data_IF_288223290727
#
_entry.id   IF_288223290727
#
_cell.length_a   1.000
_cell.length_b   1.000
_cell.length_c   1.000
_cell.angle_alpha   90.00
_cell.angle_beta   90.00
_cell.angle_gamma   90.00
#
_symmetry.space_group_name_H-M   'P 1'
#
loop_
_entity.id
_entity.type
_entity.pdbx_description
1 polymer ?
#
# COMPACT_ATOMS: atom_id res chain seq x y z
N UNK A 1 -13.38 2.25 74.71
CA UNK A 1 -13.39 0.60 73.98
C UNK A 1 -13.86 1.86 72.41
N UNK A 2 -12.12 1.91 71.92
CA UNK A 2 -12.81 2.60 70.17
C UNK A 2 -12.03 1.51 68.80
N UNK A 3 -13.28 1.84 68.56
CA UNK A 3 -13.36 1.07 67.66
C UNK A 3 -12.60 1.57 65.94
N UNK A 4 -11.59 1.12 65.69
CA UNK A 4 -11.05 1.38 64.06
C UNK A 4 -11.43 0.52 63.33
N UNK A 5 -12.25 1.07 62.46
CA UNK A 5 -12.46 1.13 61.27
C UNK A 5 -11.50 1.14 59.93
N UNK A 6 -11.22 -0.18 59.32
CA UNK A 6 -10.15 0.00 58.45
C UNK A 6 -11.18 0.25 57.27
N UNK A 7 -11.22 1.30 56.32
CA UNK A 7 -11.68 1.62 55.32
C UNK A 7 -10.43 0.60 54.16
N UNK A 8 -11.00 -0.68 53.08
CA UNK A 8 -10.03 -1.20 52.16
C UNK A 8 -10.76 -0.41 51.05
N UNK A 9 -10.05 0.49 50.61
CA UNK A 9 -10.27 1.34 49.26
C UNK A 9 -9.29 -0.39 48.50
N UNK A 10 -10.28 -0.54 47.39
CA UNK A 10 -10.32 -1.54 46.23
C UNK A 10 -9.62 -0.62 45.06
N UNK A 11 -8.90 -0.68 44.58
CA UNK A 11 -8.48 -0.10 43.59
C UNK A 11 -8.76 -1.26 42.63
N UNK A 12 -10.02 -0.80 41.78
CA UNK A 12 -10.23 -1.20 40.58
C UNK A 12 -9.49 -0.90 39.22
N UNK A 13 -8.43 -1.45 38.73
CA UNK A 13 -7.55 -1.30 37.75
C UNK A 13 -8.54 -1.83 36.48
N UNK A 14 -8.82 -0.81 35.56
CA UNK A 14 -9.66 -0.41 34.81
C UNK A 14 -8.60 -1.23 33.64
N UNK A 15 -8.83 -2.20 33.21
CA UNK A 15 -7.96 -3.04 32.17
C UNK A 15 -8.78 -2.76 30.93
N UNK A 16 -8.17 -1.44 30.12
CA UNK A 16 -8.90 -1.14 28.85
C UNK A 16 -8.26 -1.99 27.73
N UNK A 17 -9.17 -2.92 27.03
CA UNK A 17 -8.25 -3.49 26.30
C UNK A 17 -8.03 -2.54 25.02
N UNK A 18 -6.56 -2.92 24.79
CA UNK A 18 -5.75 -2.12 23.91
C UNK A 18 -6.08 -3.18 22.62
N UNK A 19 -6.79 -2.14 21.81
CA UNK A 19 -7.55 -2.69 20.56
C UNK A 19 -6.41 -2.28 19.52
N UNK A 20 -5.18 -3.59 19.35
CA UNK A 20 -4.47 -3.50 18.44
C UNK A 20 -4.97 -3.60 17.16
N UNK A 21 -4.61 -2.33 16.51
CA UNK A 21 -4.93 -2.35 15.03
C UNK A 21 -4.01 -3.26 14.28
N UNK A 22 -4.96 -4.38 13.68
CA UNK A 22 -4.17 -5.38 12.64
C UNK A 22 -3.34 -4.23 11.83
N UNK A 23 -1.99 -5.23 11.66
CA UNK A 23 -1.34 -4.99 10.93
C UNK A 23 -1.45 -4.96 9.54
N UNK A 24 -1.63 -3.88 8.66
CA UNK A 24 -1.87 -4.09 7.04
C UNK A 24 -1.71 -5.26 6.26
N UNK A 25 -0.41 -5.46 6.87
CA UNK A 25 0.33 -7.06 6.62
C UNK A 25 -0.11 -8.29 6.81
N UNK A 26 -0.60 -8.23 7.82
CA UNK A 26 -1.79 -9.56 8.32
C UNK A 26 -1.69 -10.66 7.79
N UNK A 27 -0.76 -11.79 7.85
CA UNK A 27 -1.31 -13.05 6.87
C UNK A 27 -0.76 -13.35 5.17
N UNK A 28 0.20 -12.33 5.35
CA UNK A 28 1.03 -11.65 4.00
C UNK A 28 2.11 -12.53 4.51
N UNK A 29 3.10 -13.11 3.03
CA UNK A 29 4.08 -13.89 3.19
C UNK A 29 4.55 -12.82 1.98
N UNK A 30 6.12 -12.43 2.34
CA UNK A 30 7.15 -11.87 1.33
C UNK A 30 7.70 -12.37 0.36
N UNK A 31 7.32 -12.15 -1.25
CA UNK A 31 7.25 -12.73 -2.00
C UNK A 31 8.49 -12.48 -3.32
N UNK A 32 9.00 -11.21 -3.54
CA UNK A 32 9.99 -11.08 -4.32
C UNK A 32 9.83 -9.30 -4.11
N UNK A 33 11.43 -9.36 -4.32
CA UNK A 33 11.67 -7.51 -4.55
C UNK A 33 12.46 -7.01 -5.62
N UNK A 34 12.38 -6.07 -6.44
CA UNK A 34 13.34 -5.10 -7.35
C UNK A 34 13.23 -3.65 -7.06
N UNK A 35 14.23 -3.21 -8.02
CA UNK A 35 14.39 -1.95 -8.03
C UNK A 35 14.48 -1.36 -9.49
N UNK A 36 13.44 0.07 -9.34
CA UNK A 36 12.73 0.73 -10.34
C UNK A 36 13.97 1.77 -11.00
N UNK A 37 14.36 1.81 -11.95
CA UNK A 37 15.44 2.77 -12.69
C UNK A 37 14.44 3.62 -13.84
N UNK A 38 15.00 4.45 -14.30
CA UNK A 38 14.02 5.29 -15.31
C UNK A 38 14.76 6.35 -15.58
N UNK A 39 15.86 5.88 -17.04
CA UNK A 39 16.84 6.96 -17.48
C UNK A 39 17.81 7.24 -16.53
N UNK A 40 17.93 5.39 -16.16
CA UNK A 40 19.68 5.73 -15.46
C UNK A 40 19.30 5.88 -13.52
N UNK A 41 18.08 6.82 -13.48
CA UNK A 41 18.32 7.33 -12.43
C UNK A 41 17.35 5.95 -11.47
N UNK A 42 17.75 5.64 -10.34
CA UNK A 42 16.96 4.77 -9.07
C UNK A 42 16.15 5.48 -8.73
N UNK A 43 15.01 5.77 -8.85
CA UNK A 43 13.67 6.06 -8.64
C UNK A 43 13.04 5.02 -7.16
N UNK A 44 13.01 4.39 -6.88
CA UNK A 44 12.43 3.13 -5.48
C UNK A 44 12.96 1.86 -5.66
N UNK A 45 12.81 1.21 -4.87
CA UNK A 45 12.77 -0.62 -4.71
C UNK A 45 11.42 -0.71 -4.09
N UNK A 46 10.81 -1.62 -4.93
CA UNK A 46 9.73 -2.40 -4.43
C UNK A 46 9.80 -3.70 -4.00
N UNK A 47 8.80 -4.34 -2.91
CA UNK A 47 8.62 -5.36 -1.89
C UNK A 47 6.96 -6.03 -1.98
N UNK A 48 6.95 -7.07 -2.41
CA UNK A 48 5.74 -7.69 -2.90
C UNK A 48 5.65 -8.49 -1.38
N UNK A 49 4.89 -8.42 -0.93
CA UNK A 49 3.64 -9.49 0.12
C UNK A 49 2.59 -9.72 -0.69
N UNK A 50 2.49 -11.06 -0.72
CA UNK A 50 1.26 -11.94 -1.22
C UNK A 50 1.00 -12.84 0.18
N UNK A 51 -0.85 -13.09 0.13
CA UNK A 51 -1.66 -14.35 0.04
C UNK A 51 -1.15 -15.70 -0.26
N UNK A 52 -2.36 -16.28 -0.20
CA UNK A 52 -1.95 -17.82 -1.33
C UNK A 52 -1.99 -17.28 -2.77
N UNK A 53 -2.61 -16.51 -3.24
CA UNK A 53 -2.27 -16.24 -4.87
C UNK A 53 -1.96 -14.76 -5.18
N UNK A 54 -0.54 -15.56 -5.96
CA UNK A 54 0.55 -14.07 -5.85
C UNK A 54 0.34 -12.76 -7.09
N UNK A 55 -0.46 -13.02 -7.48
CA UNK A 55 -1.35 -11.63 -8.22
C UNK A 55 -2.79 -11.06 -7.75
N UNK A 56 -3.03 -11.76 -7.32
CA UNK A 56 -4.44 -11.56 -6.90
C UNK A 56 -4.51 -11.08 -5.18
N UNK A 57 -5.83 -10.71 -4.74
CA UNK A 57 -5.48 -9.92 -3.44
C UNK A 57 -6.10 -11.18 -2.29
N UNK A 58 -5.57 -11.08 -1.33
CA UNK A 58 -4.78 -10.36 -0.84
C UNK A 58 -3.67 -10.11 -1.06
N UNK A 59 -3.00 -9.03 -0.92
CA UNK A 59 -1.29 -8.79 -1.19
C UNK A 59 -1.00 -7.38 -0.97
N UNK A 60 0.20 -7.39 -0.32
CA UNK A 60 0.86 -5.69 -0.13
C UNK A 60 1.96 -5.67 -1.03
N UNK A 61 1.87 -4.28 -2.01
CA UNK A 61 3.06 -3.74 -2.49
C UNK A 61 4.04 -2.38 -1.66
N UNK A 62 4.96 -1.92 -1.30
CA UNK A 62 5.65 -1.52 -0.76
C UNK A 62 6.64 -0.86 -1.67
N UNK A 63 6.67 0.70 -2.27
CA UNK A 63 7.70 1.54 -2.72
C UNK A 63 8.57 2.19 -1.65
N UNK A 64 9.84 1.91 -1.92
CA UNK A 64 10.66 2.77 -1.03
C UNK A 64 11.34 3.87 -2.01
N UNK A 65 10.78 5.22 -1.45
CA UNK A 65 11.26 5.90 -2.62
C UNK A 65 13.00 6.41 -2.38
N UNK A 66 14.00 6.82 -3.35
CA UNK A 66 15.37 6.99 -3.77
C UNK A 66 15.52 8.74 -4.37
N UNK A 67 14.42 8.81 -4.53
CA UNK A 67 14.07 10.51 -4.75
C UNK A 67 13.35 10.98 -4.71
N UNK A 68 12.77 12.60 -4.78
CA UNK A 68 11.82 13.44 -4.69
C UNK A 68 11.12 13.20 -5.77
N UNK A 69 9.89 13.06 -5.62
CA UNK A 69 8.45 13.40 -6.31
C UNK A 69 7.63 13.87 -5.58
N UNK A 70 6.53 14.79 -6.67
CA UNK A 70 5.57 15.41 -6.01
C UNK A 70 4.34 14.04 -6.14
N UNK A 71 3.51 13.93 -5.44
CA UNK A 71 2.31 13.30 -5.54
C UNK A 71 1.22 13.60 -6.84
N UNK A 72 1.66 14.69 -7.40
CA UNK A 72 0.73 14.38 -8.89
C UNK A 72 1.67 14.04 -9.57
N UNK A 73 3.20 13.73 -9.72
CA UNK A 73 3.73 13.55 -10.88
C UNK A 73 3.71 11.58 -10.65
N UNK A 74 3.31 11.29 -9.51
CA UNK A 74 2.95 9.73 -9.02
C UNK A 74 1.79 9.30 -9.57
N UNK A 75 0.74 10.10 -9.28
CA UNK A 75 -0.38 10.09 -9.96
C UNK A 75 -0.86 9.94 -11.74
N UNK A 76 -0.37 10.88 -12.06
CA UNK A 76 0.13 10.83 -13.51
C UNK A 76 1.13 9.65 -14.34
N UNK A 77 2.22 9.49 -13.47
CA UNK A 77 2.87 7.45 -14.04
C UNK A 77 1.74 6.83 -13.73
N UNK A 78 1.18 6.43 -12.63
CA UNK A 78 0.38 5.69 -12.34
C UNK A 78 -1.19 5.71 -12.95
N UNK A 79 -1.93 6.82 -13.89
CA UNK A 79 -2.77 6.68 -14.96
C UNK A 79 -1.84 6.18 -15.99
N UNK A 80 -0.87 6.82 -16.49
CA UNK A 80 -0.26 6.21 -17.75
C UNK A 80 0.02 5.22 -17.65
N UNK A 81 0.24 4.52 -17.10
CA UNK A 81 0.67 2.63 -16.42
C UNK A 81 -1.36 1.88 -16.73
N UNK A 82 -1.96 2.71 -16.24
CA UNK A 82 -3.13 1.76 -15.80
C UNK A 82 -3.88 1.70 -17.24
N UNK A 83 -3.38 3.18 -18.07
CA UNK A 83 -4.24 3.42 -19.46
C UNK A 83 -3.71 1.97 -20.72
N UNK A 84 -2.36 1.26 -20.02
CA UNK A 84 -2.15 0.35 -20.83
C UNK A 84 -3.12 -1.28 -20.75
N UNK A 85 -3.68 -0.77 -18.90
CA UNK A 85 -4.58 -2.50 -19.03
C UNK A 85 -6.01 -2.10 -19.24
N UNK A 86 -6.66 -0.69 -19.02
CA UNK A 86 -7.88 -0.50 -19.34
C UNK A 86 -8.19 0.68 -20.36
N UNK A 87 -8.78 0.40 -21.44
CA UNK A 87 -9.46 1.06 -22.63
C UNK A 87 -10.17 2.52 -22.10
N UNK A 88 -10.91 2.50 -20.80
CA UNK A 88 -11.99 3.48 -20.40
C UNK A 88 -11.27 4.45 -20.11
N UNK A 89 -11.43 5.82 -21.01
CA UNK A 89 -10.33 6.91 -20.50
C UNK A 89 -11.75 7.77 -19.57
N UNK A 90 -12.86 7.14 -19.71
CA UNK A 90 -13.74 8.01 -18.64
C UNK A 90 -13.88 7.98 -17.21
N UNK A 91 -13.49 6.25 -17.00
CA UNK A 91 -13.08 5.81 -15.79
C UNK A 91 -11.58 5.96 -15.30
N UNK A 92 -10.73 5.79 -16.21
CA UNK A 92 -9.45 6.25 -16.10
C UNK A 92 -9.26 7.86 -15.38
N UNK A 93 -10.08 8.86 -16.02
CA UNK A 93 -10.28 10.21 -15.18
C UNK A 93 -10.89 10.13 -13.83
N UNK A 94 -11.68 8.93 -13.89
CA UNK A 94 -12.21 9.10 -11.70
C UNK A 94 -10.85 8.36 -11.18
N UNK A 95 -10.12 7.70 -11.49
CA UNK A 95 -9.43 7.37 -11.06
C UNK A 95 -8.01 7.95 -10.58
N UNK A 96 -7.68 8.70 -12.06
CA UNK A 96 -6.60 9.38 -11.74
C UNK A 96 -7.10 10.47 -10.53
N UNK A 97 -8.07 11.12 -10.85
CA UNK A 97 -8.32 12.38 -9.43
C UNK A 97 -8.65 11.52 -8.63
N UNK A 98 -9.31 10.44 -7.98
CA UNK A 98 -8.73 9.41 -6.71
C UNK A 98 -8.09 10.09 -6.23
N UNK A 99 -6.13 9.47 -7.07
CA UNK A 99 -4.96 9.20 -6.62
C UNK A 99 -4.10 10.82 -6.68
N UNK A 100 -4.73 11.48 -7.33
CA UNK A 100 -4.52 12.76 -6.78
C UNK A 100 -4.65 13.47 -5.64
N UNK A 101 -5.77 12.58 -5.11
CA UNK A 101 -6.33 13.29 -3.59
C UNK A 101 -5.57 12.56 -2.70
N UNK A 102 -5.18 11.23 -2.92
CA UNK A 102 -4.60 10.33 -2.08
C UNK A 102 -2.82 10.45 -1.67
N UNK A 103 -2.49 10.63 -2.60
CA UNK A 103 -0.49 10.49 -3.00
C UNK A 103 -0.34 11.74 -2.60
N UNK A 104 0.82 11.60 -1.77
CA UNK A 104 1.43 13.02 -1.26
C UNK A 104 2.63 12.87 -1.91
N UNK A 105 3.63 13.88 -2.07
CA UNK A 105 4.83 13.97 -2.46
C UNK A 105 5.75 13.21 -1.69
N UNK A 106 6.76 13.02 -2.01
CA UNK A 106 7.55 11.95 -0.94
C UNK A 106 9.00 12.47 -1.53
N UNK A 107 9.96 11.62 -0.61
CA UNK A 107 11.45 12.02 -0.73
C UNK A 107 12.22 10.91 -0.64
N UNK A 108 13.98 11.27 -0.36
CA UNK A 108 14.83 9.76 -0.63
C UNK A 108 14.10 9.45 1.15
N UNK A 109 14.24 7.97 1.50
CA UNK A 109 13.56 7.41 2.44
C UNK A 109 12.10 7.62 2.95
N UNK A 110 11.21 8.31 2.17
CA UNK A 110 9.59 7.72 2.39
C UNK A 110 9.25 6.28 1.48
N UNK A 111 8.44 5.89 2.73
CA UNK A 111 7.72 4.92 1.32
C UNK A 111 6.22 4.72 1.35
N UNK A 112 6.02 4.30 0.33
CA UNK A 112 4.32 4.11 0.37
C UNK A 112 4.11 2.43 0.00
N UNK A 113 2.94 2.48 1.07
CA UNK A 113 2.59 0.72 0.86
C UNK A 113 1.15 0.51 0.30
N UNK A 114 0.74 0.18 -0.71
CA UNK A 114 -0.27 -0.39 -1.36
C UNK A 114 -0.88 -1.73 -1.04
N UNK A 115 -2.44 -1.73 -0.38
CA UNK A 115 -2.74 -3.15 0.05
C UNK A 115 -4.08 -3.38 -0.60
N UNK A 116 -3.74 -4.42 -1.38
CA UNK A 116 -5.16 -5.05 -1.99
C UNK A 116 -5.53 -5.62 -1.28
N UNK A 117 -7.18 -5.49 -1.22
CA UNK A 117 -8.15 -6.27 -0.66
C UNK A 117 -9.57 -6.42 -1.85
N UNK A 118 -10.16 -7.52 -1.39
CA UNK A 118 -11.38 -7.71 -1.80
C UNK A 118 -12.42 -6.36 -2.51
N UNK A 119 -12.05 -5.53 -1.69
CA UNK A 119 -13.16 -3.87 -1.53
C UNK A 119 -12.54 -3.41 -2.32
N UNK A 120 -11.19 -3.06 -2.65
CA UNK A 120 -10.12 -2.11 -2.93
C UNK A 120 -9.13 -1.89 -2.60
N UNK A 121 -8.67 -0.95 -3.04
CA UNK A 121 -7.01 -0.49 -2.63
C UNK A 121 -6.75 0.45 -1.41
N UNK A 122 -5.87 0.20 -0.69
CA UNK A 122 -5.90 0.94 0.48
C UNK A 122 -4.03 1.53 0.77
N UNK A 123 -4.03 2.83 0.85
CA UNK A 123 -2.81 3.33 0.88
C UNK A 123 -2.08 3.61 2.61
N UNK A 124 -0.73 3.93 2.30
CA UNK A 124 -0.32 4.40 3.66
C UNK A 124 1.52 5.17 3.09
N UNK A 125 1.34 5.87 3.62
CA UNK A 125 2.52 6.50 3.67
C UNK A 125 3.46 6.71 5.42
N UNK A 126 4.64 5.75 5.04
CA UNK A 126 5.59 5.72 6.53
C UNK A 126 4.44 5.31 7.17
N UNK A 127 3.94 4.12 7.21
CA UNK A 127 2.87 3.17 8.02
C UNK A 127 1.79 4.03 8.44
N UNK A 128 1.29 5.46 7.92
CA UNK A 128 0.13 5.96 8.11
C UNK A 128 -0.60 5.85 7.42
N UNK A 129 -1.87 5.86 7.48
CA UNK A 129 -3.27 5.16 6.53
C UNK A 129 -2.97 6.80 6.06
N UNK A 130 -3.42 6.89 4.42
CA UNK A 130 -3.54 8.70 4.18
C UNK A 130 -4.77 7.89 2.90
N UNK A 131 -5.00 6.96 2.23
CA UNK A 131 -6.52 6.79 2.01
C UNK A 131 -6.96 5.36 1.46
N UNK A 132 -8.00 5.56 0.81
CA UNK A 132 -8.16 4.20 -0.06
C UNK A 132 -9.26 5.07 -1.05
N UNK A 133 -9.08 3.81 -2.25
CA UNK A 133 -10.37 3.62 -3.04
C UNK A 133 -10.63 2.33 -3.06
N UNK A 134 -12.14 2.20 -2.46
CA UNK A 134 -12.93 0.93 -2.52
C UNK A 134 -13.69 0.72 -3.79
N UNK A 135 -13.21 0.57 -4.97
CA UNK A 135 -13.31 -0.35 -6.13
C UNK A 135 -12.41 -1.50 -6.56
N UNK A 136 -12.97 -2.53 -6.45
CA UNK A 136 -11.90 -3.67 -6.95
C UNK A 136 -11.56 -3.46 -8.38
N UNK A 137 -12.14 -3.15 -8.73
CA UNK A 137 -11.37 -2.52 -10.37
C UNK A 137 -10.93 -1.48 -10.73
N UNK A 138 -10.20 -0.42 -9.85
CA UNK A 138 -9.17 0.13 -9.35
C UNK A 138 -8.06 -0.59 -9.16
N UNK A 139 -8.41 -0.97 -7.74
CA UNK A 139 -7.38 -2.10 -7.16
C UNK A 139 -6.38 -2.85 -8.73
N UNK A 140 -7.28 -4.16 -9.36
CA UNK A 140 -6.92 -4.38 -9.82
C UNK A 140 -5.75 -3.87 -11.50
N UNK A 141 -6.43 -2.87 -11.94
CA UNK A 141 -5.66 -2.16 -12.44
C UNK A 141 -4.73 -1.15 -11.93
N UNK A 142 -4.86 -0.68 -10.67
CA UNK A 142 -3.23 -0.53 -10.18
C UNK A 142 -2.65 -1.08 -9.79
N UNK A 143 -2.46 -2.10 -9.40
CA UNK A 143 -1.48 -3.25 -8.63
C UNK A 143 -1.08 -4.40 -10.40
N UNK A 144 -2.13 -4.25 -10.99
CA UNK A 144 -1.59 -4.84 -12.65
C UNK A 144 -0.22 -3.72 -13.27
N UNK A 145 0.11 -2.46 -12.52
CA UNK A 145 0.81 -1.47 -13.13
C UNK A 145 2.09 -2.51 -12.93
N UNK A 146 2.46 -3.33 -12.03
CA UNK A 146 3.42 -3.92 -11.64
C UNK A 146 3.34 -5.72 -11.61
N UNK A 147 2.33 -6.40 -11.88
CA UNK A 147 1.75 -7.57 -12.12
C UNK A 147 1.44 -8.41 -13.01
N UNK A 148 0.39 -7.29 -13.87
CA UNK A 148 0.03 -7.62 -14.79
C UNK A 148 0.88 -8.17 -16.02
N UNK A 149 0.88 -8.99 -16.91
CA UNK A 149 1.77 -9.61 -18.10
C UNK A 149 2.17 -8.71 -19.02
N UNK A 150 1.47 -7.58 -19.16
CA UNK A 150 1.48 -6.27 -20.23
C UNK A 150 2.73 -4.85 -19.32
N UNK A 151 2.81 -5.00 -18.02
CA UNK A 151 3.15 -3.99 -17.46
C UNK A 151 4.63 -3.73 -18.20
N UNK A 152 5.02 -1.84 -17.96
CA UNK A 152 6.15 -2.04 -18.83
C UNK A 152 7.59 -2.12 -17.99
N UNK A 153 7.78 -2.66 -17.30
CA UNK A 153 8.47 -3.36 -16.39
C UNK A 153 8.86 -4.73 -16.28
N UNK A 154 8.86 -5.43 -17.43
CA UNK A 154 8.52 -6.81 -17.14
C UNK A 154 9.70 -7.84 -16.34
N UNK A 155 11.07 -6.73 -16.17
CA UNK A 155 12.20 -7.48 -15.38
C UNK A 155 11.65 -7.50 -14.07
N UNK A 156 11.19 -5.95 -13.66
CA UNK A 156 10.75 -5.81 -12.12
C UNK A 156 9.80 -6.51 -11.63
N UNK A 157 8.90 -6.71 -12.45
CA UNK A 157 7.60 -7.92 -12.81
C UNK A 157 8.37 -9.06 -12.10
N UNK A 158 8.80 -9.65 -13.00
CA UNK A 158 9.58 -10.91 -12.62
C UNK A 158 10.30 -11.36 -10.99
N UNK A 159 10.65 -10.29 -10.98
CA UNK A 159 11.48 -10.16 -9.56
C UNK A 159 10.75 -10.27 -8.09
N UNK A 160 9.87 -9.37 -8.68
CA UNK A 160 8.42 -9.37 -7.73
C UNK A 160 8.06 -10.57 -7.11
N UNK A 161 7.66 -11.20 -8.36
CA UNK A 161 6.64 -12.76 -8.22
C UNK A 161 7.78 -13.77 -7.92
N UNK A 162 8.94 -13.46 -7.59
CA UNK A 162 10.28 -14.27 -7.45
C UNK A 162 10.51 -15.74 -8.50
N UNK A 163 10.49 -14.77 -9.60
CA UNK A 163 11.21 -15.77 -11.16
C UNK A 163 12.18 -14.99 -11.85
N UNK A 164 12.62 -14.29 -10.95
CA UNK A 164 13.99 -13.96 -11.18
C UNK A 164 15.65 -14.46 -10.84
#
# INVERSE_FOLDING_TARGET
MRRRSLLLAGLAALCWPLLGTASPMQGLRPRGQGSFRRFGFHVYDATLWTGEVPDGPPLALRLDYRRKLSGLAIADASTTEMRRLVADEAQLSVWDQAMRRIFPDVRDGDHLLGVWRDDGAYFYQNDALIGAVRDPAFARAFFGIWLDPRSSAPALRAALLGRG
#
